data_IF_300798037198
#
_entry.id   IF_300798037198
#
_cell.length_a   1.000
_cell.length_b   1.000
_cell.length_c   1.000
_cell.angle_alpha   90.00
_cell.angle_beta   90.00
_cell.angle_gamma   90.00
#
_symmetry.space_group_name_H-M   'P 1'
#
loop_
_entity.id
_entity.type
_entity.pdbx_description
1 polymer ?
#
# COMPACT_ATOMS: atom_id res chain seq x y z
N UNK A 1 -5.91 -22.27 26.58
CA UNK A 1 -4.33 -22.22 25.62
C UNK A 1 -5.26 -22.34 24.06
N UNK A 2 -5.47 -22.24 23.33
CA UNK A 2 -6.12 -22.45 21.91
C UNK A 2 -4.80 -23.91 21.58
N UNK A 3 -5.34 -24.93 21.14
CA UNK A 3 -4.38 -25.87 20.30
C UNK A 3 -3.26 -25.68 19.21
N UNK A 4 -2.10 -25.26 19.46
CA UNK A 4 -1.17 -25.02 18.45
C UNK A 4 -1.28 -25.94 17.23
N UNK A 5 -1.70 -27.59 17.00
CA UNK A 5 -1.66 -27.98 16.15
C UNK A 5 -3.12 -27.25 15.60
N UNK A 6 -4.00 -27.18 16.01
CA UNK A 6 -5.80 -26.84 15.18
C UNK A 6 -4.93 -25.57 14.75
N UNK A 7 -4.45 -24.65 15.38
CA UNK A 7 -3.46 -23.80 14.29
C UNK A 7 -2.74 -23.80 13.48
N UNK A 8 -1.39 -24.50 13.49
CA UNK A 8 -1.08 -24.73 12.60
C UNK A 8 -1.63 -24.88 11.16
N UNK A 9 -2.79 -26.85 11.42
CA UNK A 9 -3.78 -27.19 10.49
C UNK A 9 -4.58 -26.11 9.85
N UNK A 10 -4.85 -25.32 10.63
CA UNK A 10 -5.84 -23.96 9.69
C UNK A 10 -4.81 -22.92 9.17
N UNK A 11 -3.69 -22.81 9.57
CA UNK A 11 -2.68 -21.79 8.82
C UNK A 11 -2.59 -22.17 7.46
N UNK A 12 -2.30 -23.97 7.59
CA UNK A 12 -1.97 -24.76 6.40
C UNK A 12 -2.94 -24.72 5.00
N UNK A 13 -4.19 -24.48 5.65
CA UNK A 13 -5.44 -24.99 5.04
C UNK A 13 -5.31 -23.49 4.11
N UNK A 14 -5.78 -22.56 5.32
CA UNK A 14 -5.21 -21.03 4.70
C UNK A 14 -4.47 -20.84 3.42
N UNK A 15 -3.22 -21.43 3.67
CA UNK A 15 -2.29 -21.11 2.62
C UNK A 15 -1.88 -21.79 1.23
N UNK A 16 -3.39 -23.08 1.23
CA UNK A 16 -3.69 -23.60 0.46
C UNK A 16 -4.70 -23.33 -0.32
N UNK A 17 -5.73 -22.57 0.07
CA UNK A 17 -6.93 -21.98 -0.58
C UNK A 17 -6.60 -20.46 -1.15
N UNK A 18 -5.88 -19.46 -0.46
CA UNK A 18 -6.07 -18.14 -0.50
C UNK A 18 -4.51 -18.21 -0.56
N UNK A 19 -3.98 -17.32 -1.92
CA UNK A 19 -3.16 -16.50 -2.24
C UNK A 19 -3.38 -14.98 -1.70
N UNK A 20 -2.12 -14.13 -2.05
CA UNK A 20 -2.46 -13.10 -1.45
C UNK A 20 -3.20 -12.22 -2.83
N UNK A 21 -3.20 -12.40 -3.70
CA UNK A 21 -4.06 -11.99 -4.78
C UNK A 21 -5.91 -12.92 -4.77
N UNK A 22 -5.35 -13.67 -4.16
CA UNK A 22 -7.49 -14.30 -4.19
C UNK A 22 -7.50 -13.65 -2.90
N UNK A 23 -7.22 -13.29 -2.31
CA UNK A 23 -7.30 -12.19 -0.79
C UNK A 23 -7.97 -11.40 -1.32
N UNK A 24 -7.59 -10.41 -1.91
CA UNK A 24 -7.76 -9.24 -2.96
C UNK A 24 -8.80 -9.55 -3.38
N UNK A 25 -8.75 -10.55 -4.47
CA UNK A 25 -9.87 -10.35 -5.51
C UNK A 25 -11.41 -10.69 -4.76
N UNK A 26 -11.45 -11.32 -3.76
CA UNK A 26 -11.96 -11.64 -2.66
C UNK A 26 -13.08 -10.15 -2.04
N UNK A 27 -12.73 -9.40 -2.01
CA UNK A 27 -13.11 -8.25 -1.48
C UNK A 27 -13.19 -7.03 -2.51
N UNK A 28 -12.58 -7.31 -3.73
CA UNK A 28 -12.86 -6.31 -4.69
C UNK A 28 -13.73 -6.76 -5.75
N UNK A 29 -15.11 -7.10 -5.69
CA UNK A 29 -16.59 -7.44 -5.83
C UNK A 29 -16.86 -6.92 -7.56
N UNK A 30 -16.39 -4.95 -8.04
CA UNK A 30 -16.83 -4.88 -8.94
C UNK A 30 -16.24 -5.42 -10.22
N UNK A 31 -16.74 -5.86 -11.85
CA UNK A 31 -16.39 -6.56 -12.65
C UNK A 31 -15.43 -5.31 -13.00
N UNK A 32 -15.63 -3.98 -13.27
CA UNK A 32 -14.68 -2.53 -13.77
C UNK A 32 -14.15 -2.27 -12.57
N UNK A 33 -13.42 -2.41 -12.04
CA UNK A 33 -13.04 -1.62 -10.60
C UNK A 33 -12.23 -0.62 -10.69
N UNK A 34 -12.96 0.64 -10.14
CA UNK A 34 -11.90 1.80 -9.97
C UNK A 34 -10.91 1.75 -8.86
N UNK A 35 -9.87 2.01 -9.21
CA UNK A 35 -8.10 1.53 -8.44
C UNK A 35 -7.41 2.87 -8.38
N UNK A 36 -7.34 3.04 -6.71
CA UNK A 36 -6.21 4.13 -7.06
C UNK A 36 -5.06 3.60 -6.18
N UNK A 37 -3.76 3.99 -7.22
CA UNK A 37 -2.35 3.42 -7.26
C UNK A 37 -1.14 4.62 -6.47
N UNK A 38 -0.95 4.75 -5.18
CA UNK A 38 -0.02 5.80 -5.11
C UNK A 38 0.96 5.32 -4.27
N UNK A 39 2.31 5.77 -4.89
CA UNK A 39 3.38 5.62 -4.54
C UNK A 39 4.05 4.46 -5.79
N UNK A 40 3.69 4.82 -7.26
CA UNK A 40 2.96 3.73 -8.10
C UNK A 40 4.70 3.67 -8.76
N UNK A 41 5.31 4.25 -8.40
CA UNK A 41 6.97 4.36 -8.66
C UNK A 41 7.00 3.88 -10.25
N UNK A 42 7.65 2.89 -10.88
CA UNK A 42 7.97 2.09 -12.05
C UNK A 42 6.47 1.77 -12.54
N UNK A 43 6.07 1.76 -11.75
CA UNK A 43 4.09 1.03 -12.31
C UNK A 43 4.08 -0.59 -12.20
N UNK A 44 4.71 -1.38 -11.26
CA UNK A 44 4.91 -2.58 -10.68
C UNK A 44 3.59 -2.57 -10.73
N UNK A 45 3.13 -1.83 -9.79
CA UNK A 45 1.51 -2.40 -8.47
C UNK A 45 0.78 -1.86 -9.93
N UNK A 46 0.63 -1.29 -10.88
CA UNK A 46 0.02 -0.72 -11.95
C UNK A 46 0.31 -1.77 -12.73
N UNK A 47 0.90 -2.56 -13.43
CA UNK A 47 0.93 -4.24 -13.89
C UNK A 47 0.01 -4.99 -13.40
N UNK A 48 0.27 -5.13 -12.31
CA UNK A 48 0.15 -6.65 -11.07
C UNK A 48 -1.61 -6.26 -10.94
N UNK A 49 -1.84 -4.42 -10.74
CA UNK A 49 -3.53 -4.58 -10.17
C UNK A 49 -4.27 -5.06 -11.73
N UNK A 50 -3.30 -4.77 -12.97
CA UNK A 50 -4.19 -4.89 -14.03
C UNK A 50 -4.12 -5.82 -14.75
N UNK A 51 -3.33 -7.17 -14.17
CA UNK A 51 -3.33 -8.77 -13.93
C UNK A 51 -4.33 -9.11 -13.66
N UNK A 52 -4.42 -8.22 -12.07
CA UNK A 52 -5.56 -9.26 -11.16
C UNK A 52 -7.11 -8.51 -11.61
N UNK A 53 -6.91 -7.70 -11.97
CA UNK A 53 -8.62 -6.71 -12.98
C UNK A 53 -8.39 -6.08 -14.22
N UNK A 54 -8.20 -7.29 -15.30
CA UNK A 54 -7.81 -6.91 -16.53
C UNK A 54 -8.63 -5.79 -17.45
N UNK A 55 -10.06 -5.78 -16.37
CA UNK A 55 -10.95 -4.40 -17.01
C UNK A 55 -10.66 -3.15 -16.55
N UNK A 56 -9.99 -3.00 -15.14
CA UNK A 56 -10.26 -2.23 -14.47
C UNK A 56 -9.55 -0.51 -14.63
N UNK A 57 -10.68 0.55 -14.21
CA UNK A 57 -9.53 1.99 -14.49
C UNK A 57 -8.51 2.18 -13.04
N UNK A 58 -7.41 2.09 -13.64
CA UNK A 58 -6.08 2.68 -12.64
C UNK A 58 -5.95 4.14 -12.99
N UNK A 59 -5.97 4.95 -11.15
CA UNK A 59 -5.31 6.50 -11.33
C UNK A 59 -3.71 6.10 -10.34
N UNK A 60 -2.87 6.58 -11.12
CA UNK A 60 -1.54 6.27 -10.54
C UNK A 60 -1.38 7.45 -10.14
N UNK A 61 -0.04 7.83 -8.83
CA UNK A 61 0.29 8.87 -8.20
C UNK A 61 1.75 8.39 -7.85
N UNK A 62 2.62 9.11 -8.67
CA UNK A 62 4.45 9.12 -8.68
C UNK A 62 4.72 10.71 -8.75
N UNK A 63 5.75 11.02 -7.70
CA UNK A 63 5.95 12.09 -7.71
C UNK A 63 7.43 12.38 -8.34
N UNK A 64 8.25 11.52 -8.32
CA UNK A 64 9.86 11.40 -8.60
C UNK A 64 9.28 11.41 -10.31
N UNK A 65 10.12 12.61 -10.80
CA UNK A 65 10.20 12.77 -12.59
C UNK A 65 10.45 11.39 -12.99
N UNK A 66 11.57 10.39 -12.44
CA UNK A 66 12.45 9.64 -13.40
C UNK A 66 11.28 8.14 -13.07
N UNK A 67 10.92 8.25 -11.84
CA UNK A 67 10.09 7.09 -11.96
C UNK A 67 8.53 7.28 -12.80
N UNK A 68 7.85 8.67 -12.84
CA UNK A 68 7.33 9.03 -13.14
C UNK A 68 7.07 8.44 -14.66
N UNK A 69 7.92 9.21 -15.51
CA UNK A 69 8.17 8.79 -16.75
C UNK A 69 8.61 7.31 -17.44
N UNK A 70 8.84 6.25 -16.48
CA UNK A 70 8.73 5.33 -16.78
C UNK A 70 7.49 4.42 -16.24
N UNK A 71 6.55 4.87 -15.33
CA UNK A 71 4.89 4.62 -15.04
C UNK A 71 4.66 4.81 -16.29
N UNK A 72 4.11 6.45 -16.71
CA UNK A 72 3.87 6.97 -17.95
C UNK A 72 3.97 6.23 -19.23
N UNK A 73 4.95 5.69 -19.26
CA UNK A 73 5.87 4.93 -21.11
C UNK A 73 5.07 3.52 -20.76
N UNK A 74 4.00 3.04 -19.80
CA UNK A 74 3.64 1.81 -19.65
C UNK A 74 2.15 1.27 -20.62
N UNK A 75 1.98 2.59 -21.28
CA UNK A 75 0.76 2.64 -22.06
C UNK A 75 -0.48 2.02 -22.13
N UNK A 76 -0.66 1.91 -20.53
CA UNK A 76 -1.61 0.92 -20.47
C UNK A 76 -3.30 1.76 -20.07
N UNK A 77 -3.89 0.48 -21.27
CA UNK A 77 -5.27 0.96 -21.47
C UNK A 77 -6.38 1.13 -19.99
N UNK A 78 -6.88 2.76 -19.97
CA UNK A 78 -7.82 2.98 -18.88
C UNK A 78 -6.99 3.39 -17.55
N UNK A 79 -5.56 3.38 -17.91
CA UNK A 79 -4.45 4.11 -16.87
C UNK A 79 -4.14 5.34 -17.09
N UNK A 80 -4.72 5.97 -15.67
CA UNK A 80 -4.56 7.62 -15.42
C UNK A 80 -3.20 7.66 -14.76
N UNK A 81 -2.40 8.21 -15.31
CA UNK A 81 -0.57 8.57 -14.27
C UNK A 81 -0.53 10.00 -13.90
N UNK A 82 -0.55 10.61 -13.00
CA UNK A 82 -0.35 11.55 -12.13
C UNK A 82 1.24 11.89 -11.18
N UNK A 83 1.49 12.93 -11.95
CA UNK A 83 3.00 13.20 -11.59
C UNK A 83 2.69 14.52 -10.01
N UNK A 84 2.77 13.71 -9.34
CA UNK A 84 2.71 14.66 -8.01
C UNK A 84 2.51 13.26 -6.53
N UNK A 85 2.87 14.23 -5.30
CA UNK A 85 2.55 13.19 -4.54
C UNK A 85 0.99 13.70 -3.76
N UNK A 86 0.87 12.56 -2.95
CA UNK A 86 -0.59 12.79 -1.99
C UNK A 86 -0.25 12.54 -0.37
N UNK A 87 -0.96 13.43 -0.11
CA UNK A 87 -0.96 13.77 1.30
C UNK A 87 -1.90 14.45 2.00
N UNK A 88 -2.00 15.60 3.26
CA UNK A 88 -3.05 16.07 3.79
C UNK A 88 -3.18 17.23 3.26
N UNK A 89 -2.59 18.07 2.30
CA UNK A 89 -2.39 19.46 2.00
C UNK A 89 -2.08 19.56 0.65
N UNK A 90 -2.40 20.30 -0.01
CA UNK A 90 -1.98 20.97 -1.46
C UNK A 90 -0.94 21.67 -1.92
N UNK A 91 -0.12 21.89 -3.07
CA UNK A 91 0.79 22.56 -3.16
C UNK A 91 2.32 22.08 -3.84
N UNK A 92 3.08 22.40 -3.63
CA UNK A 92 4.39 22.20 -3.43
C UNK A 92 5.01 21.30 -1.98
N UNK A 93 5.99 20.31 -2.13
CA UNK A 93 6.05 19.94 -0.94
C UNK A 93 7.94 19.50 -1.01
N UNK A 94 8.99 18.94 0.10
CA UNK A 94 9.56 18.80 -0.26
C UNK A 94 9.83 17.22 -0.08
N UNK A 95 10.47 16.43 -0.94
CA UNK A 95 10.05 15.24 -1.72
C UNK A 95 11.93 14.86 -1.46
N UNK A 96 12.51 13.88 -0.93
CA UNK A 96 13.31 13.38 -0.42
C UNK A 96 13.94 11.61 -1.59
N UNK A 97 14.91 12.18 -2.56
CA UNK A 97 15.21 11.07 -3.32
C UNK A 97 16.46 10.32 -2.79
N UNK A 98 16.44 8.97 -2.70
CA UNK A 98 17.36 8.09 -2.31
C UNK A 98 17.96 7.01 -3.25
N UNK A 99 19.70 6.68 -3.53
CA UNK A 99 20.15 6.01 -4.02
C UNK A 99 19.54 4.93 -4.55
N UNK A 100 18.05 4.38 -3.34
CA UNK A 100 17.77 3.71 -3.63
C UNK A 100 16.59 4.09 -4.03
N UNK A 101 15.83 4.10 -5.13
CA UNK A 101 14.56 4.71 -5.84
C UNK A 101 13.27 4.28 -5.18
N UNK A 102 13.07 2.70 -4.88
CA UNK A 102 11.73 2.59 -3.89
C UNK A 102 11.97 2.73 -2.03
N UNK A 103 12.65 3.70 -2.01
CA UNK A 103 13.29 4.14 -0.76
C UNK A 103 12.09 5.85 -0.94
N UNK A 104 12.58 6.39 -2.07
CA UNK A 104 11.76 7.74 -1.80
C UNK A 104 10.60 7.73 -0.99
N UNK A 105 10.65 9.44 -0.33
CA UNK A 105 9.75 10.02 0.39
C UNK A 105 9.48 11.11 0.89
N UNK A 106 8.26 11.23 1.38
CA UNK A 106 8.35 12.47 2.06
C UNK A 106 9.33 12.94 3.17
N UNK A 107 9.42 11.84 3.76
CA UNK A 107 10.16 11.61 4.79
C UNK A 107 11.54 11.35 4.81
N UNK A 108 12.65 11.81 5.55
CA UNK A 108 13.78 11.68 5.16
C UNK A 108 14.51 10.54 5.90
N UNK A 109 14.97 9.52 4.84
CA UNK A 109 15.67 8.47 5.97
C UNK A 109 16.59 8.26 7.03
N UNK A 110 16.21 7.74 7.79
CA UNK A 110 16.65 7.83 9.80
C UNK A 110 17.99 7.13 9.27
N UNK A 111 19.12 8.25 9.37
CA UNK A 111 20.46 8.19 8.71
C UNK A 111 21.62 7.67 10.60
N UNK A 112 20.33 7.91 11.46
CA UNK A 112 21.07 7.25 13.00
C UNK A 112 20.21 5.80 13.15
N UNK A 113 19.39 5.22 12.38
CA UNK A 113 18.86 4.16 12.32
C UNK A 113 20.03 2.67 12.41
N UNK A 114 19.99 1.81 13.67
CA UNK A 114 20.44 0.48 13.86
C UNK A 114 19.56 -0.47 13.27
N UNK A 115 18.41 -0.19 13.08
CA UNK A 115 17.73 -1.43 12.41
C UNK A 115 17.45 -1.35 11.40
N UNK A 116 17.91 -1.01 10.58
CA UNK A 116 17.78 -1.09 9.17
C UNK A 116 19.04 -1.93 8.72
N UNK A 117 18.63 -3.11 8.28
CA UNK A 117 19.67 -3.85 7.53
C UNK A 117 20.22 -3.52 6.17
N UNK A 118 19.43 -2.76 5.68
CA UNK A 118 19.72 -2.32 4.07
C UNK A 118 20.70 -1.22 4.45
N UNK A 119 20.51 -0.47 5.39
CA UNK A 119 21.42 0.72 6.26
C UNK A 119 22.62 0.34 6.66
N UNK A 120 22.87 -0.32 7.38
CA UNK A 120 23.78 -1.22 7.97
C UNK A 120 24.63 -2.13 6.93
N UNK A 121 24.07 -2.60 6.47
CA UNK A 121 24.84 -3.05 5.48
C UNK A 121 25.65 -2.13 3.94
N UNK A 122 24.76 -1.22 4.01
CA UNK A 122 25.21 0.33 3.23
C UNK A 122 26.29 0.97 3.39
N UNK A 123 26.25 0.80 4.91
CA UNK A 123 27.12 1.58 5.51
C UNK A 123 28.66 0.65 5.58
N UNK A 124 28.36 -0.70 5.43
CA UNK A 124 29.87 -1.33 5.52
C UNK A 124 30.56 -1.34 4.08
N UNK A 125 29.58 -1.09 3.29
CA UNK A 125 30.11 -1.33 1.68
C UNK A 125 30.12 -0.06 1.06
N UNK A 126 29.60 0.89 1.37
CA UNK A 126 29.83 1.88 0.40
C UNK A 126 30.05 3.49 1.29
N UNK A 127 30.56 2.99 2.22
CA UNK A 127 31.61 4.38 3.11
C UNK A 127 30.75 5.63 2.99
N UNK A 128 31.13 6.92 3.06
CA UNK A 128 30.63 8.32 2.95
C UNK A 128 29.90 8.49 1.55
N UNK A 129 30.03 7.86 0.59
CA UNK A 129 29.27 8.16 -0.78
C UNK A 129 28.22 7.95 -0.72
N UNK A 130 27.63 6.64 -0.26
CA UNK A 130 26.32 6.18 0.39
C UNK A 130 25.23 7.00 1.13
N UNK A 131 25.79 7.67 2.20
CA UNK A 131 24.98 8.76 2.80
C UNK A 131 25.20 9.81 2.38
N UNK A 132 25.99 10.15 1.31
CA UNK A 132 25.75 11.59 0.98
C UNK A 132 24.55 11.34 -0.58
N UNK A 133 24.40 10.06 -0.82
CA UNK A 133 23.43 9.48 -1.81
C UNK A 133 22.22 10.01 -1.23
N UNK A 134 21.53 9.80 0.18
CA UNK A 134 20.82 9.59 0.48
C UNK A 134 19.67 10.60 0.77
N UNK A 135 18.38 11.26 1.23
CA UNK A 135 17.52 12.43 1.47
C UNK A 135 17.97 13.56 0.41
N UNK A 136 18.69 13.24 -0.78
CA UNK A 136 18.61 14.56 -1.75
C UNK A 136 17.44 15.02 -1.83
N UNK A 137 17.02 16.73 -1.55
CA UNK A 137 15.35 17.16 -1.32
C UNK A 137 15.56 17.38 -2.86
N UNK A 138 14.20 17.79 -2.94
CA UNK A 138 13.40 18.78 -3.87
C UNK A 138 12.07 18.92 -4.07
N UNK A 139 11.80 19.86 -4.43
CA UNK A 139 9.84 20.13 -4.73
C UNK A 139 9.04 19.22 -6.02
N UNK A 140 8.29 18.77 -4.84
CA UNK A 140 7.17 18.15 -6.02
C UNK A 140 5.81 18.65 -5.82
N UNK A 141 5.03 18.50 -6.92
CA UNK A 141 3.43 19.38 -6.53
C UNK A 141 3.12 17.87 -5.54
N UNK A 142 2.28 18.55 -4.58
CA UNK A 142 1.78 17.95 -3.98
C UNK A 142 0.33 17.70 -3.70
N UNK A 143 -0.91 17.12 -3.77
CA UNK A 143 -2.46 16.98 -3.91
C UNK A 143 -2.77 16.07 -2.46
N UNK A 144 -4.63 16.53 -2.62
CA UNK A 144 -5.40 15.50 -1.56
C UNK A 144 -5.90 14.73 -2.69
N UNK A 145 -5.67 13.44 -1.52
CA UNK A 145 -7.09 12.62 -2.96
C UNK A 145 -8.38 12.27 -3.09
N UNK A 146 -8.65 13.51 -1.86
CA UNK A 146 -10.48 14.12 -2.13
C UNK A 146 -10.39 14.83 -3.05
N UNK A 147 -9.43 16.00 -3.34
CA UNK A 147 -9.80 16.86 -4.47
C UNK A 147 -9.44 16.81 -5.67
N UNK A 148 -8.52 15.30 -6.05
CA UNK A 148 -8.30 14.58 -7.15
C UNK A 148 -9.33 13.86 -7.15
N UNK A 149 -10.34 13.05 -6.53
CA UNK A 149 -11.30 12.30 -6.95
C UNK A 149 -12.33 13.29 -7.06
N UNK A 150 -12.82 14.75 -6.26
CA UNK A 150 -13.55 15.56 -6.94
C UNK A 150 -13.53 15.94 -8.18
N UNK A 151 -12.24 15.92 -8.67
CA UNK A 151 -11.92 16.84 -9.64
C UNK A 151 -12.13 15.90 -11.40
N UNK A 152 -11.76 14.94 -10.71
CA UNK A 152 -11.91 13.43 -11.75
C UNK A 152 -13.10 13.02 -12.17
N UNK A 153 -14.18 13.43 -10.76
CA UNK A 153 -15.57 12.40 -11.24
C UNK A 153 -15.59 11.36 -10.81
N UNK A 154 -14.76 11.32 -9.51
CA UNK A 154 -14.46 9.46 -8.74
C UNK A 154 -15.35 9.42 -7.73
N UNK A 155 -16.54 8.73 -8.06
CA UNK A 155 -17.85 9.03 -6.68
C UNK A 155 -17.16 7.44 -5.83
N UNK A 156 -16.39 6.33 -6.40
CA UNK A 156 -16.58 5.44 -5.47
C UNK A 156 -14.73 4.91 -5.65
N UNK A 157 -14.19 4.32 -4.92
CA UNK A 157 -12.52 3.73 -4.88
C UNK A 157 -13.48 2.32 -4.63
N UNK A 158 -12.58 1.35 -5.81
CA UNK A 158 -12.94 -0.39 -5.21
C UNK A 158 -11.83 -0.89 -4.51
N UNK A 159 -10.36 -0.06 -4.98
CA UNK A 159 -9.51 -0.63 -4.24
C UNK A 159 -8.51 0.72 -4.07
N UNK A 160 -8.11 1.03 -3.01
CA UNK A 160 -7.11 2.23 -2.93
C UNK A 160 -5.91 1.19 -2.48
N UNK A 161 -5.08 1.14 -3.12
CA UNK A 161 -3.08 0.83 -2.82
C UNK A 161 -2.19 2.25 -2.21
N UNK A 162 -1.38 1.88 -0.91
CA UNK A 162 -1.01 3.00 -0.50
C UNK A 162 0.57 2.27 -0.29
N UNK A 163 1.39 3.16 -0.70
CA UNK A 163 2.90 2.74 -0.57
C UNK A 163 3.65 3.86 -0.71
N UNK A 164 3.85 4.35 -0.30
CA UNK A 164 4.58 6.23 -0.17
C UNK A 164 6.26 6.06 1.21
N UNK A 165 6.13 5.11 1.31
CA UNK A 165 7.11 4.66 2.31
C UNK A 165 7.02 5.45 3.39
N UNK A 166 6.28 5.34 4.53
CA UNK A 166 6.01 6.22 5.71
C UNK A 166 4.77 7.40 6.19
N UNK A 167 4.63 7.82 4.71
CA UNK A 167 3.63 8.73 4.90
C UNK A 167 2.32 8.57 4.55
N UNK A 168 2.02 7.24 4.59
CA UNK A 168 0.49 7.05 4.51
C UNK A 168 -1.03 7.07 5.62
N UNK A 169 -0.61 7.69 6.68
CA UNK A 169 -1.51 8.52 7.72
C UNK A 169 -1.64 10.00 6.95
N UNK A 170 -0.62 10.41 6.52
CA UNK A 170 -1.02 11.52 5.17
C UNK A 170 -1.64 11.53 4.27
N UNK A 171 -1.76 10.54 3.51
CA UNK A 171 -2.21 10.65 2.40
C UNK A 171 -4.23 9.92 2.96
N UNK A 172 -4.41 9.27 3.92
CA UNK A 172 -5.02 8.98 4.49
C UNK A 172 -6.17 10.04 4.99
N UNK A 173 -5.41 10.98 5.43
CA UNK A 173 -6.17 12.00 5.95
C UNK A 173 -6.32 13.25 4.71
N UNK A 174 -5.91 13.49 3.54
CA UNK A 174 -6.09 13.70 2.65
C UNK A 174 -6.86 12.94 1.81
N UNK A 175 -7.69 11.88 2.32
CA UNK A 175 -8.56 10.94 1.48
C UNK A 175 -9.94 10.74 2.38
N UNK A 176 -10.16 11.96 3.63
CA UNK A 176 -10.88 11.44 4.49
C UNK A 176 -12.39 11.16 4.13
N UNK A 177 -13.03 12.30 3.23
CA UNK A 177 -14.14 11.79 2.29
C UNK A 177 -14.17 10.72 1.12
N UNK A 178 -13.11 10.77 0.39
CA UNK A 178 -13.00 9.52 -0.29
C UNK A 178 -12.77 8.12 0.78
N UNK A 179 -12.86 7.81 1.50
CA UNK A 179 -12.74 6.99 2.39
C UNK A 179 -13.59 6.41 3.01
N UNK A 180 -14.77 7.55 2.40
CA UNK A 180 -16.49 7.01 2.88
C UNK A 180 -16.78 6.17 1.60
N UNK A 181 -16.19 6.44 0.70
CA UNK A 181 -16.76 5.60 -0.92
C UNK A 181 -15.83 4.36 -0.93
N UNK A 182 -14.68 4.09 0.08
CA UNK A 182 -13.77 3.15 -0.92
C UNK A 182 -14.00 1.48 -0.19
N UNK A 183 -13.70 0.64 -1.16
CA UNK A 183 -14.46 -0.62 -0.80
C UNK A 183 -13.10 -1.42 -0.14
N UNK A 184 -12.24 -1.10 -0.30
CA UNK A 184 -11.16 -2.04 0.24
C UNK A 184 -9.63 -0.94 0.13
N UNK A 185 -8.63 -0.78 1.10
CA UNK A 185 -7.63 -0.68 1.16
C UNK A 185 -6.83 -1.49 1.14
N UNK A 186 -5.30 -1.29 0.40
CA UNK A 186 -4.28 -2.32 0.95
C UNK A 186 -2.86 -1.47 0.96
N UNK A 187 -2.33 -0.94 2.08
CA UNK A 187 -1.17 -0.30 2.58
C UNK A 187 -0.09 -1.00 3.02
N UNK A 188 0.93 -0.60 3.14
CA UNK A 188 2.37 -0.73 3.94
C UNK A 188 1.87 0.04 5.44
N UNK A 189 2.57 -1.22 6.45
CA UNK A 189 2.73 -0.67 8.39
C UNK A 189 4.56 -0.91 8.19
N UNK A 190 4.64 0.07 8.67
CA UNK A 190 6.42 0.05 9.20
C UNK A 190 6.70 -0.26 10.49
N UNK A 191 6.86 -1.02 11.22
CA UNK A 191 7.53 -1.42 12.59
C UNK A 191 9.06 -0.70 12.67
N UNK A 192 9.73 -0.49 11.85
CA UNK A 192 10.91 -0.10 12.27
C UNK A 192 11.30 1.32 11.85
N UNK A 193 12.45 2.42 12.39
CA UNK A 193 12.61 3.18 12.08
C UNK A 193 13.79 3.70 10.93
N UNK A 194 13.40 2.63 9.54
CA UNK A 194 13.81 3.68 8.22
C UNK A 194 13.60 5.37 8.01
N UNK A 195 12.76 5.61 8.43
CA UNK A 195 12.73 6.86 8.16
C UNK A 195 12.40 7.79 9.86
N UNK A 196 13.00 9.01 9.56
CA UNK A 196 12.57 9.80 10.43
C UNK A 196 11.43 10.35 11.54
N UNK A 197 10.33 10.24 10.22
CA UNK A 197 8.98 9.91 10.75
C UNK A 197 8.30 8.59 10.13
N UNK A 198 7.47 8.04 10.37
CA UNK A 198 6.94 6.97 10.07
C UNK A 198 4.91 7.04 10.73
N UNK A 199 4.71 6.32 9.43
CA UNK A 199 2.90 6.05 10.29
C UNK A 199 3.14 4.65 11.00
N UNK A 200 2.57 4.58 12.15
CA UNK A 200 2.31 4.06 12.73
C UNK A 200 1.05 3.48 12.86
N UNK A 201 0.59 1.90 13.07
CA UNK A 201 -0.72 1.22 12.97
C UNK A 201 -1.76 2.20 13.66
N UNK A 202 -1.61 2.68 15.03
CA UNK A 202 -2.40 3.48 15.62
C UNK A 202 -3.06 4.69 14.80
N UNK A 203 -2.23 5.17 14.07
CA UNK A 203 -2.84 6.26 12.63
C UNK A 203 -3.13 5.96 11.97
N UNK A 204 -2.73 4.61 11.27
CA UNK A 204 -3.64 4.09 10.30
C UNK A 204 -5.19 3.56 11.12
N UNK A 205 -5.35 3.23 11.86
CA UNK A 205 -6.61 2.53 12.80
C UNK A 205 -7.87 3.75 12.89
N UNK A 206 -6.86 5.28 13.29
CA UNK A 206 -7.29 6.63 13.39
C UNK A 206 -7.89 7.11 12.45
N UNK A 207 -7.47 6.79 11.20
CA UNK A 207 -7.75 7.19 9.84
C UNK A 207 -9.27 6.22 9.27
N UNK A 208 -8.67 4.99 9.45
CA UNK A 208 -9.68 3.77 8.75
C UNK A 208 -10.92 3.67 9.54
N UNK A 209 -10.96 3.55 11.08
CA UNK A 209 -12.23 3.13 11.54
C UNK A 209 -13.61 4.24 11.53
N UNK A 210 -13.16 5.79 11.40
CA UNK A 210 -14.27 6.02 11.68
C UNK A 210 -15.11 5.95 9.81
N UNK A 211 -14.25 6.06 8.81
CA UNK A 211 -14.73 5.44 7.61
C UNK A 211 -15.23 3.87 7.38
N UNK A 212 -15.25 3.19 8.52
CA UNK A 212 -15.66 2.00 8.47
C UNK A 212 -14.86 0.93 7.93
N UNK A 213 -13.58 1.07 7.48
CA UNK A 213 -12.56 0.57 7.30
C UNK A 213 -12.30 -0.41 8.22
N UNK A 214 -12.05 -2.06 8.14
CA UNK A 214 -11.61 -2.73 10.01
C UNK A 214 -10.26 -3.65 9.29
N UNK A 215 -9.53 -3.84 9.88
CA UNK A 215 -8.19 -4.58 9.53
C UNK A 215 -9.13 -6.26 9.08
N UNK A 216 -8.79 -6.71 7.91
CA UNK A 216 -9.43 -8.14 7.45
C UNK A 216 -8.26 -9.11 7.27
N UNK A 217 -7.13 -8.39 6.59
CA UNK A 217 -5.81 -10.04 6.81
C UNK A 217 -4.79 -9.19 6.98
N UNK A 218 -3.75 -9.69 6.95
CA UNK A 218 -2.46 -9.02 6.83
C UNK A 218 -1.72 -9.71 5.60
N UNK A 219 -1.37 -9.49 4.40
CA UNK A 219 -0.95 -10.09 3.36
C UNK A 219 0.35 -11.07 3.12
N UNK A 220 1.11 -9.68 3.56
CA UNK A 220 3.00 -10.09 3.50
C UNK A 220 2.75 -9.16 4.78
N UNK A 221 4.20 -10.34 5.33
CA UNK A 221 5.07 -9.89 6.45
C UNK A 221 6.86 -9.74 6.61
N UNK A 222 7.18 -8.78 6.54
CA UNK A 222 8.86 -8.57 6.09
C UNK A 222 9.48 -9.10 8.01
N UNK A 223 10.13 -9.83 8.19
CA UNK A 223 10.53 -9.82 9.55
C UNK A 223 12.64 -9.84 9.92
N UNK A 224 12.94 -9.33 10.27
CA UNK A 224 14.03 -8.84 10.46
C UNK A 224 15.15 -10.42 11.18
N UNK A 225 15.95 -10.97 10.16
CA UNK A 225 16.39 -12.04 10.76
C UNK A 225 17.59 -12.20 11.96
N UNK A 226 17.83 -10.87 12.30
CA UNK A 226 18.93 -10.77 13.16
C UNK A 226 18.51 -10.25 14.47
N UNK A 227 17.41 -9.54 14.82
CA UNK A 227 16.98 -9.24 16.14
C UNK A 227 15.04 -10.11 15.74
N UNK A 228 14.70 -10.90 14.93
CA UNK A 228 13.77 -11.43 15.22
C UNK A 228 12.15 -10.31 15.18
N UNK A 229 12.34 -9.28 14.82
CA UNK A 229 11.43 -8.26 14.94
C UNK A 229 10.86 -8.01 13.66
N UNK A 230 9.09 -7.94 13.44
CA UNK A 230 8.89 -7.54 12.23
C UNK A 230 9.02 -5.84 11.55
N UNK A 231 9.72 -6.20 10.64
CA UNK A 231 9.97 -4.95 9.60
C UNK A 231 9.10 -4.12 9.19
N UNK A 232 8.13 -4.52 8.22
CA UNK A 232 6.75 -4.37 8.05
C UNK A 232 5.73 -4.89 7.67
N UNK A 233 4.71 -5.05 7.25
CA UNK A 233 3.60 -5.54 7.20
C UNK A 233 2.47 -5.17 5.95
N UNK A 234 2.45 -6.11 4.97
CA UNK A 234 1.05 -5.17 4.12
C UNK A 234 0.13 -5.68 4.32
N UNK A 235 -1.01 -5.07 4.55
CA UNK A 235 -2.21 -4.89 5.79
C UNK A 235 -3.48 -4.46 4.36
N UNK A 236 -4.40 -5.49 4.72
CA UNK A 236 -5.99 -4.86 3.98
C UNK A 236 -7.02 -5.00 4.67
N UNK A 237 -7.24 -3.40 4.48
CA UNK A 237 -8.62 -3.36 5.23
C UNK A 237 -9.91 -3.15 4.30
N UNK A 238 -11.26 -3.55 4.46
CA UNK A 238 -12.15 -3.70 4.09
C UNK A 238 -13.64 -2.83 4.78
N UNK A 239 -14.32 -2.69 3.92
CA UNK A 239 -15.73 -2.01 4.71
C UNK A 239 -17.04 -3.41 5.34
N UNK A 240 -16.77 -3.33 6.49
CA UNK A 240 -17.43 -4.17 6.86
C UNK A 240 -17.64 -5.34 6.67
N UNK A 241 -16.53 -6.64 6.83
CA UNK A 241 -16.67 -7.92 7.14
C UNK A 241 -17.30 -8.70 5.92
N UNK A 242 -17.88 -7.98 4.85
CA UNK A 242 -17.97 -8.83 3.54
C UNK A 242 -16.72 -9.79 2.40
N UNK A 243 -16.72 -10.81 3.54
CA UNK A 243 -16.06 -11.87 2.97
C UNK A 243 -17.12 -11.80 2.17
N UNK A 244 -17.08 -11.99 0.47
CA UNK A 244 -18.50 -12.32 -0.38
C UNK A 244 -19.02 -13.53 0.54
N UNK A 245 -20.24 -13.62 0.92
CA UNK A 245 -21.03 -15.33 0.94
C UNK A 245 -20.68 -15.33 -0.61
N UNK A 246 -19.67 -16.49 -0.45
CA UNK A 246 -19.17 -17.83 -1.37
C UNK A 246 -20.42 -18.79 -0.84
N UNK A 247 -21.56 -18.97 -1.70
CA UNK A 247 -22.33 -19.50 -2.37
C UNK A 247 -21.89 -21.25 -1.60
N UNK A 248 -22.43 -21.40 -0.84
CA UNK A 248 -22.58 -22.68 -0.19
C UNK A 248 -23.28 -23.65 -0.79
N UNK A 249 -22.68 -24.35 -1.83
CA UNK A 249 -23.48 -25.77 -2.30
C UNK A 249 -23.27 -26.63 -1.41
N UNK A 250 -24.96 -26.42 -1.06
CA UNK A 250 -25.12 -28.01 -0.11
C UNK A 250 -25.05 -28.87 -0.71
N UNK A 251 -24.29 -29.64 -1.00
CA UNK A 251 -24.02 -31.01 -1.51
C UNK A 251 -25.14 -31.66 -0.77
N UNK A 252 -26.64 -32.01 -1.51
CA UNK A 252 -27.08 -32.88 -0.79
C UNK A 252 -27.31 -33.73 -0.46
N UNK A 253 -27.55 -34.48 0.97
CA UNK A 253 -27.52 -35.74 1.42
C UNK A 253 -29.11 -36.10 0.83
N UNK A 254 -28.62 -37.20 -0.06
CA UNK A 254 -29.68 -38.28 -0.38
C UNK A 254 -29.41 -39.02 0.70
N UNK A 255 -30.55 -39.45 0.98
CA UNK A 255 -30.88 -40.62 2.20
C UNK A 255 -31.51 -41.69 1.21
N UNK A 256 -31.06 -42.49 0.64
CA UNK A 256 -32.08 -44.14 0.79
C UNK A 256 -30.87 -44.95 1.27
#
# INVERSE_FOLDING_TARGET
MKDVGESRARNAEFARRFSRERVIQSVVTASVPTIIDVGAHHGQSALYLRELFPGSTIHSFEPDPDSFQRLASLGLSGHHCTQAALSDGRGQVTFFRNAISHTNSLYRVNLGSNDSIKLTEARRTGGNDFSRSLNQPFEVRCLTLDDYCEEAGIGRVDLLKIDVQGAEASVLRGAARTLESTGAVVLEASFYDFYEHKTVISELEHCLGPAGLSLFSILEISQNPMNGRTDWAELLYTRDGRAGSGTHHSAGRDHR
#
